data_IF_603257373733
#
_entry.id   IF_603257373733
#
_cell.length_a   1.000
_cell.length_b   1.000
_cell.length_c   1.000
_cell.angle_alpha   90.00
_cell.angle_beta   90.00
_cell.angle_gamma   90.00
#
_symmetry.space_group_name_H-M   'P 1'
#
loop_
_entity.id
_entity.type
_entity.pdbx_description
1 polymer ?
#
# COMPACT_ATOMS: atom_id res chain seq x y z
N UNK A 1 42.40 -40.59 29.69
CA UNK A 1 42.19 -39.06 28.36
C UNK A 1 40.55 -39.44 28.00
N UNK A 2 40.22 -38.48 28.28
CA UNK A 2 39.16 -37.25 27.82
C UNK A 2 38.71 -38.07 26.41
N UNK A 3 37.34 -37.05 25.83
CA UNK A 3 36.45 -35.74 26.85
C UNK A 3 35.28 -36.14 26.20
N UNK A 4 34.54 -35.00 26.52
CA UNK A 4 33.03 -34.51 26.01
C UNK A 4 32.93 -34.09 24.62
N UNK A 5 32.19 -33.92 24.03
CA UNK A 5 31.47 -32.30 23.82
C UNK A 5 30.39 -32.93 22.31
N UNK A 6 28.98 -32.58 22.57
CA UNK A 6 28.46 -31.94 21.32
C UNK A 6 28.48 -31.66 20.35
N UNK A 7 27.18 -31.90 19.63
CA UNK A 7 26.45 -30.95 18.62
C UNK A 7 25.10 -31.55 17.86
N UNK A 8 24.45 -30.73 17.65
CA UNK A 8 23.40 -30.31 17.11
C UNK A 8 23.76 -29.39 15.97
N UNK A 9 22.83 -29.75 14.66
CA UNK A 9 22.52 -29.02 13.62
C UNK A 9 22.25 -29.41 12.46
N UNK A 10 20.97 -29.90 12.60
CA UNK A 10 20.26 -29.68 11.09
C UNK A 10 19.71 -28.34 10.71
N UNK A 11 20.20 -27.67 9.98
CA UNK A 11 19.28 -26.73 9.36
C UNK A 11 19.21 -26.99 7.70
N UNK A 12 18.38 -27.37 7.12
CA UNK A 12 18.24 -27.76 5.43
C UNK A 12 17.47 -26.87 5.16
N UNK A 13 17.60 -26.22 3.93
CA UNK A 13 17.06 -25.03 3.20
C UNK A 13 15.14 -24.86 3.04
N UNK A 14 15.20 -23.74 3.58
CA UNK A 14 14.12 -23.43 2.99
C UNK A 14 14.11 -22.30 1.70
N UNK A 15 14.52 -22.68 0.50
CA UNK A 15 14.55 -21.76 -0.63
C UNK A 15 12.56 -21.71 -1.12
N UNK A 16 12.38 -20.35 -0.58
CA UNK A 16 10.84 -20.03 -1.00
C UNK A 16 11.00 -19.63 -2.75
N UNK A 17 10.29 -20.60 -3.44
CA UNK A 17 10.64 -20.32 -4.71
C UNK A 17 9.23 -19.33 -5.04
N UNK A 18 9.73 -17.88 -5.73
CA UNK A 18 8.53 -17.04 -6.19
C UNK A 18 8.95 -16.97 -7.50
N UNK A 19 8.66 -17.98 -8.32
CA UNK A 19 8.19 -17.99 -9.81
C UNK A 19 7.00 -17.84 -10.07
N UNK A 20 6.21 -16.56 -10.45
CA UNK A 20 5.02 -16.11 -10.81
C UNK A 20 5.73 -15.14 -12.18
N UNK A 21 5.94 -15.21 -13.35
CA UNK A 21 5.36 -14.83 -14.48
C UNK A 21 6.04 -13.69 -14.92
N UNK A 22 6.79 -13.26 -15.73
CA UNK A 22 6.84 -12.56 -16.43
C UNK A 22 5.99 -13.17 -17.99
N UNK A 23 4.79 -12.75 -17.96
CA UNK A 23 4.13 -12.21 -19.19
C UNK A 23 2.33 -12.07 -18.67
N UNK A 24 2.65 -10.42 -18.73
CA UNK A 24 1.55 -9.65 -19.13
C UNK A 24 1.52 -8.23 -19.68
N UNK A 25 1.68 -8.33 -20.76
CA UNK A 25 1.60 -6.78 -21.76
C UNK A 25 -0.07 -6.43 -21.27
N UNK A 26 -0.62 -5.18 -21.19
CA UNK A 26 -1.60 -4.50 -21.41
C UNK A 26 -2.94 -5.17 -20.66
N UNK A 27 -3.34 -6.29 -19.51
CA UNK A 27 -4.35 -6.14 -18.73
C UNK A 27 -3.98 -5.09 -17.56
N UNK A 28 -5.11 -4.11 -17.06
CA UNK A 28 -4.91 -3.49 -15.83
C UNK A 28 -5.65 -4.80 -14.80
N UNK A 29 -4.61 -4.77 -13.50
CA UNK A 29 -5.15 -5.80 -12.34
C UNK A 29 -6.48 -5.16 -12.25
N UNK A 30 -7.15 -6.14 -11.55
CA UNK A 30 -8.61 -6.37 -11.12
C UNK A 30 -8.24 -5.47 -9.31
N UNK A 31 -6.95 -5.81 -9.05
CA UNK A 31 -6.61 -5.04 -7.92
C UNK A 31 -5.70 -4.86 -7.76
N UNK A 32 -5.22 -3.30 -6.62
CA UNK A 32 -4.10 -2.46 -6.72
C UNK A 32 -2.88 -4.17 -6.36
N UNK A 33 -1.62 -3.92 -7.11
CA UNK A 33 -0.62 -4.85 -6.91
C UNK A 33 0.24 -4.09 -6.17
N UNK A 34 0.85 -4.24 -4.64
CA UNK A 34 1.97 -3.95 -4.37
C UNK A 34 3.43 -4.25 -4.74
N UNK A 35 4.17 -3.44 -5.44
CA UNK A 35 5.05 -3.73 -6.22
C UNK A 35 6.67 -3.69 -5.63
N UNK A 36 6.39 -2.62 -4.40
CA UNK A 36 7.68 -2.61 -3.77
C UNK A 36 6.98 -1.66 -2.05
N UNK A 37 7.37 -2.43 -1.38
CA UNK A 37 7.53 -1.21 -0.16
C UNK A 37 9.26 -1.47 0.74
N UNK A 38 9.53 -0.17 1.10
CA UNK A 38 10.70 0.07 1.91
C UNK A 38 10.56 -0.32 3.46
N UNK A 39 11.75 -0.52 3.94
CA UNK A 39 11.74 -1.42 5.04
C UNK A 39 11.24 -0.79 6.51
N UNK A 40 10.63 0.85 6.38
CA UNK A 40 10.38 1.19 7.17
C UNK A 40 8.62 1.86 6.65
N UNK A 41 8.13 1.15 6.20
CA UNK A 41 6.68 0.88 5.18
C UNK A 41 6.25 2.55 5.21
N UNK A 42 6.93 3.54 5.21
CA UNK A 42 6.93 4.61 4.75
C UNK A 42 6.34 5.10 3.27
N UNK A 43 7.06 4.09 2.64
CA UNK A 43 7.16 4.40 1.16
C UNK A 43 6.58 3.30 0.38
N UNK A 44 5.68 3.05 -0.24
CA UNK A 44 5.51 2.10 -1.19
C UNK A 44 5.30 2.73 -2.71
N UNK A 45 5.11 1.25 -3.32
CA UNK A 45 5.09 1.10 -4.97
C UNK A 45 4.03 0.25 -4.99
N UNK A 46 2.65 0.76 -6.13
CA UNK A 46 1.48 0.24 -6.64
C UNK A 46 1.32 0.28 -7.69
N UNK A 47 0.98 -0.56 -8.35
CA UNK A 47 0.37 -0.86 -9.44
C UNK A 47 -1.05 -1.06 -9.67
N UNK A 48 -2.09 0.10 -9.74
CA UNK A 48 -3.13 0.83 -9.61
C UNK A 48 -4.03 0.13 -10.48
N UNK A 49 -5.23 -0.42 -10.40
CA UNK A 49 -6.74 -1.26 -11.22
C UNK A 49 -7.07 0.01 -12.34
N UNK A 50 -6.38 1.32 -12.55
CA UNK A 50 -6.44 1.70 -13.64
C UNK A 50 -5.36 1.35 -14.87
N UNK A 51 -4.60 1.05 -14.44
CA UNK A 51 -3.56 0.70 -15.08
C UNK A 51 -2.17 1.47 -14.76
N UNK A 52 -2.04 2.24 -13.78
CA UNK A 52 -1.29 3.47 -13.64
C UNK A 52 -0.40 2.42 -12.55
N UNK A 53 0.77 3.32 -12.16
CA UNK A 53 1.66 3.46 -11.07
C UNK A 53 1.99 4.81 -10.28
N UNK A 54 1.61 4.08 -9.37
CA UNK A 54 1.68 5.45 -7.55
C UNK A 54 3.06 4.87 -6.77
N UNK A 55 3.48 6.39 -6.49
CA UNK A 55 4.24 5.81 -4.98
C UNK A 55 3.41 6.53 -3.86
N UNK A 56 2.80 5.68 -3.12
CA UNK A 56 2.86 5.85 -1.65
C UNK A 56 3.73 6.80 -0.76
N UNK A 57 3.62 7.30 -0.02
CA UNK A 57 4.55 8.40 1.14
C UNK A 57 3.15 8.55 2.28
N UNK A 58 3.96 8.19 3.22
CA UNK A 58 3.55 8.11 4.58
C UNK A 58 3.74 9.37 4.91
N UNK A 59 2.31 10.06 5.81
CA UNK A 59 2.68 11.58 6.20
C UNK A 59 2.97 11.51 7.13
N UNK A 60 3.00 10.78 8.02
CA UNK A 60 3.80 10.54 9.50
C UNK A 60 2.57 10.40 9.99
N UNK A 61 2.67 9.51 11.77
CA UNK A 61 1.70 9.26 12.07
C UNK A 61 0.65 10.28 12.95
N UNK A 62 1.28 11.36 13.55
CA UNK A 62 0.69 12.67 14.16
C UNK A 62 -0.13 13.01 12.82
N UNK A 63 -0.16 12.73 11.59
CA UNK A 63 -0.59 13.64 10.43
C UNK A 63 -1.83 12.32 10.15
N UNK A 64 -1.46 11.39 10.07
CA UNK A 64 -2.62 9.81 9.50
C UNK A 64 -3.55 10.15 10.86
N UNK A 65 -3.35 9.92 12.20
CA UNK A 65 -3.67 9.91 13.27
C UNK A 65 -5.23 11.30 12.88
N UNK A 66 -4.54 12.33 12.88
CA UNK A 66 -5.80 13.59 12.83
C UNK A 66 -6.49 13.02 11.43
N UNK A 67 -6.28 12.96 10.41
CA UNK A 67 -7.31 12.89 9.18
C UNK A 67 -7.91 11.77 9.73
N UNK A 68 -7.78 11.03 10.22
CA UNK A 68 -8.29 9.52 10.47
C UNK A 68 -9.27 10.16 11.49
N UNK A 69 -9.08 10.96 12.44
CA UNK A 69 -10.46 11.31 13.87
C UNK A 69 -11.34 12.80 13.05
N UNK A 70 -11.14 13.43 11.93
CA UNK A 70 -11.39 14.69 10.78
C UNK A 70 -12.08 13.75 10.24
N UNK A 71 -12.20 12.79 9.66
CA UNK A 71 -12.69 11.84 8.78
C UNK A 71 -13.98 11.10 9.58
N UNK A 72 -13.96 11.21 11.06
CA UNK A 72 -15.04 11.04 12.01
C UNK A 72 -15.67 11.41 12.28
N UNK A 73 -17.13 12.02 11.96
CA UNK A 73 -18.20 12.84 12.22
C UNK A 73 -19.15 11.96 13.19
N UNK A 74 -19.40 12.53 14.45
CA UNK A 74 -20.01 12.07 15.43
C UNK A 74 -21.61 12.56 15.30
N UNK A 75 -22.01 13.36 14.10
CA UNK A 75 -23.24 14.08 13.75
C UNK A 75 -23.63 12.97 12.27
N UNK A 76 -22.46 13.31 11.52
CA UNK A 76 -22.87 12.62 9.81
C UNK A 76 -22.21 11.31 9.51
N UNK A 77 -21.58 10.48 10.82
CA UNK A 77 -20.99 9.56 10.37
C UNK A 77 -18.89 9.46 9.45
N UNK A 78 -18.91 8.76 8.77
CA UNK A 78 -17.98 8.36 8.16
C UNK A 78 -17.26 9.47 7.12
N UNK A 79 -16.60 10.86 7.27
CA UNK A 79 -16.63 11.77 5.95
C UNK A 79 -15.02 11.45 5.30
N UNK A 80 -15.48 10.45 4.48
CA UNK A 80 -14.62 10.19 3.81
C UNK A 80 -13.86 10.49 2.61
N UNK A 81 -14.51 11.89 2.19
CA UNK A 81 -13.94 12.91 1.26
C UNK A 81 -13.09 13.27 2.05
N UNK A 82 -12.72 14.26 2.84
CA UNK A 82 -11.71 14.87 3.80
C UNK A 82 -10.35 13.85 3.90
N UNK A 83 -10.78 12.47 4.06
CA UNK A 83 -9.42 11.79 4.24
C UNK A 83 -8.99 11.42 2.85
N UNK A 84 -10.04 10.87 1.75
CA UNK A 84 -9.18 10.59 0.11
C UNK A 84 -8.32 12.03 -0.60
N UNK A 85 -8.99 13.19 -0.05
CA UNK A 85 -8.35 14.65 -0.51
C UNK A 85 -7.13 14.49 0.15
N UNK A 86 -7.03 14.38 1.31
CA UNK A 86 -5.52 14.64 1.85
C UNK A 86 -4.86 13.79 1.67
N UNK A 87 -5.18 11.96 1.34
CA UNK A 87 -4.59 10.81 0.81
C UNK A 87 -3.82 11.27 -0.63
N UNK A 88 -4.85 11.96 -1.40
CA UNK A 88 -4.37 12.04 -2.82
C UNK A 88 -3.22 13.16 -2.90
N UNK A 89 -3.59 13.98 -1.99
CA UNK A 89 -3.04 15.62 -2.34
C UNK A 89 -1.51 15.18 -1.36
N UNK A 90 -0.64 14.50 -0.24
CA UNK A 90 -0.08 14.32 0.07
C UNK A 90 0.58 12.77 0.24
N UNK A 91 -0.25 11.96 -0.05
CA UNK A 91 0.49 10.46 -0.32
C UNK A 91 0.83 10.19 -1.49
N UNK A 92 -0.61 10.29 -2.42
CA UNK A 92 -0.14 9.68 -3.54
C UNK A 92 0.54 10.25 -4.95
N UNK A 93 1.58 9.91 -4.98
CA UNK A 93 2.85 10.42 -6.61
C UNK A 93 2.81 9.71 -7.33
N UNK A 94 2.52 10.30 -8.74
CA UNK A 94 2.33 9.32 -10.00
C UNK A 94 3.46 9.34 -10.45
N UNK A 95 4.02 7.84 -10.72
CA UNK A 95 4.83 7.24 -11.22
C UNK A 95 4.88 7.16 -13.39
N UNK A 96 5.74 7.88 -13.87
CA UNK A 96 5.98 7.66 -15.07
C UNK A 96 4.90 8.30 -15.93
N UNK A 97 3.85 8.86 -15.31
CA UNK A 97 2.45 9.60 -15.48
C UNK A 97 2.41 10.67 -15.09
N UNK A 98 1.71 11.81 -15.50
CA UNK A 98 0.81 13.51 -15.10
C UNK A 98 -0.18 13.27 -14.37
N UNK A 99 -1.20 12.06 -14.67
CA UNK A 99 -2.10 12.01 -14.02
C UNK A 99 -2.65 11.80 -12.48
N UNK A 100 -2.72 12.96 -11.94
CA UNK A 100 -3.41 13.28 -10.49
C UNK A 100 -4.51 12.75 -10.18
N UNK A 101 -4.82 11.83 -9.20
CA UNK A 101 -6.19 11.17 -8.86
C UNK A 101 -6.82 12.00 -7.94
N UNK A 102 -7.90 12.48 -8.37
CA UNK A 102 -8.83 13.19 -7.31
C UNK A 102 -10.71 12.35 -7.36
N UNK A 103 -11.06 12.67 -5.98
CA UNK A 103 -12.48 12.04 -5.86
C UNK A 103 -13.30 12.39 -7.23
N UNK A 104 -12.62 13.80 -8.39
CA UNK A 104 -13.87 14.52 -9.42
C UNK A 104 -13.63 13.34 -10.67
N UNK A 105 -11.83 12.70 -10.55
CA UNK A 105 -11.35 12.39 -11.58
C UNK A 105 -11.49 11.38 -12.23
N UNK A 106 -11.61 10.47 -10.97
CA UNK A 106 -11.18 9.10 -10.82
C UNK A 106 -12.64 8.29 -11.29
N UNK A 107 -12.74 6.82 -11.82
CA UNK A 107 -13.87 6.55 -12.15
C UNK A 107 -14.42 5.77 -10.59
N UNK A 108 -15.92 6.24 -10.73
CA UNK A 108 -16.49 5.56 -9.68
C UNK A 108 -16.67 4.19 -8.93
N UNK A 109 -15.67 3.09 -9.70
CA UNK A 109 -15.58 1.79 -9.60
C UNK A 109 -14.22 2.21 -8.96
N UNK A 110 -13.56 2.85 -9.09
CA UNK A 110 -11.93 3.02 -7.90
C UNK A 110 -11.67 3.67 -7.14
N UNK A 111 -13.21 4.41 -6.72
CA UNK A 111 -13.23 4.94 -5.43
C UNK A 111 -13.28 4.21 -4.18
N UNK A 112 -13.89 2.60 -4.24
CA UNK A 112 -14.00 2.26 -3.15
C UNK A 112 -12.44 1.29 -2.74
N UNK A 113 -11.45 1.37 -3.92
CA UNK A 113 -10.24 0.66 -3.91
C UNK A 113 -9.49 1.64 -3.42
N UNK A 114 -9.43 2.87 -3.73
CA UNK A 114 -8.51 3.98 -3.27
C UNK A 114 -8.67 3.91 -1.80
N UNK A 115 -10.24 3.90 -1.33
CA UNK A 115 -10.40 3.80 0.01
C UNK A 115 -9.79 2.61 1.03
N UNK A 116 -9.95 1.48 0.18
CA UNK A 116 -9.08 0.69 0.97
C UNK A 116 -7.84 0.60 1.08
N UNK A 117 -7.25 1.03 -0.16
CA UNK A 117 -5.72 1.47 -0.11
C UNK A 117 -5.29 2.49 1.06
N UNK A 118 -5.97 3.13 1.02
CA UNK A 118 -6.06 4.34 1.61
C UNK A 118 -5.85 4.31 3.28
N UNK A 119 -7.27 3.59 3.73
CA UNK A 119 -6.92 3.19 4.97
C UNK A 119 -6.04 2.34 5.22
N UNK A 120 -5.72 0.73 4.71
CA UNK A 120 -4.69 -0.32 4.94
C UNK A 120 -3.53 0.89 4.92
N UNK A 121 -2.76 1.75 4.21
CA UNK A 121 -1.51 2.46 4.04
C UNK A 121 -1.19 3.01 5.52
N UNK A 122 -2.48 4.02 5.61
CA UNK A 122 -2.60 5.34 6.95
C UNK A 122 -2.49 3.96 8.39
N UNK A 123 -3.06 3.17 8.24
CA UNK A 123 -2.74 2.22 9.47
C UNK A 123 -1.28 1.31 9.75
N UNK A 124 -0.62 1.28 8.63
CA UNK A 124 0.66 0.09 8.11
C UNK A 124 0.18 -0.79 7.99
N UNK A 125 -0.87 -1.02 7.30
CA UNK A 125 -1.55 -2.43 7.21
C UNK A 125 -1.56 -2.89 5.73
N UNK A 126 -0.28 -2.49 5.03
CA UNK A 126 -0.10 -2.69 3.41
C UNK A 126 0.02 -4.27 2.95
N UNK A 127 0.25 -4.80 4.76
CA UNK A 127 0.81 -6.42 3.58
C UNK A 127 -0.45 -6.96 3.94
#
# INVERSE_FOLDING_TARGET
MTDNTNQETAKTDKKIAKNSSQDAENSAPSEPILETIDDDAKVAQIYFVDGRRYKLQHPGNRKALRWRQESISLTEGLNQDKLMDKFFKFCVNPVDHGFEPTLDVIEPNHVEVWLHVANRFLKWELE
#
